data_IF_953596761355
#
_entry.id   IF_953596761355
#
_cell.length_a   1.000
_cell.length_b   1.000
_cell.length_c   1.000
_cell.angle_alpha   90.00
_cell.angle_beta   90.00
_cell.angle_gamma   90.00
#
_symmetry.space_group_name_H-M   'P 1'
#
loop_
_entity.id
_entity.type
_entity.pdbx_description
1 polymer ?
#
# COMPACT_ATOMS: atom_id res chain seq x y z
N UNK A 1 -76.27 47.40 18.55
CA UNK A 1 -75.52 47.04 20.12
C UNK A 1 -74.21 45.30 19.45
N UNK A 2 -73.46 45.61 19.64
CA UNK A 2 -72.63 45.07 19.47
C UNK A 2 -72.15 43.71 20.40
N UNK A 3 -72.78 42.37 19.94
CA UNK A 3 -72.65 41.32 20.46
C UNK A 3 -71.19 41.15 20.82
N UNK A 4 -70.66 40.65 21.96
CA UNK A 4 -69.82 39.78 22.94
C UNK A 4 -69.66 38.94 22.27
N UNK A 5 -67.98 38.57 21.66
CA UNK A 5 -67.37 37.55 21.19
C UNK A 5 -66.77 36.89 22.32
N UNK A 6 -67.64 36.23 23.61
CA UNK A 6 -66.38 34.88 24.19
C UNK A 6 -66.39 34.22 23.36
N UNK A 7 -64.87 34.69 22.90
CA UNK A 7 -64.13 33.42 22.20
C UNK A 7 -63.41 32.29 23.73
N UNK A 8 -63.67 31.28 23.35
CA UNK A 8 -63.76 30.10 24.53
C UNK A 8 -61.98 29.86 24.24
N UNK A 9 -61.46 30.06 25.59
CA UNK A 9 -60.06 29.80 26.10
C UNK A 9 -60.21 28.79 26.78
N UNK A 10 -61.01 27.59 26.91
CA UNK A 10 -61.16 26.50 27.41
C UNK A 10 -60.09 25.50 26.81
N UNK A 11 -60.01 25.32 25.57
CA UNK A 11 -58.94 24.51 25.34
C UNK A 11 -57.61 24.82 25.56
N UNK A 12 -56.60 25.58 25.45
CA UNK A 12 -55.58 25.96 25.90
C UNK A 12 -54.83 25.70 27.18
N UNK A 13 -56.49 25.99 27.88
CA UNK A 13 -56.27 26.06 29.83
C UNK A 13 -56.27 24.79 29.92
N UNK A 14 -56.78 23.41 29.13
CA UNK A 14 -56.68 22.60 29.41
C UNK A 14 -55.73 21.46 29.41
N UNK A 15 -54.73 22.24 28.09
CA UNK A 15 -53.10 21.61 28.03
C UNK A 15 -52.69 21.87 29.21
N UNK A 16 -52.47 23.00 28.91
CA UNK A 16 -51.15 23.34 30.58
C UNK A 16 -51.97 22.61 31.84
N UNK A 17 -53.31 22.55 32.32
CA UNK A 17 -53.32 21.45 33.34
C UNK A 17 -53.03 20.28 33.00
N UNK A 18 -53.07 19.91 32.42
CA UNK A 18 -52.28 18.36 31.68
C UNK A 18 -50.85 18.18 31.65
N UNK A 19 -50.16 19.08 31.62
CA UNK A 19 -48.55 19.58 31.10
C UNK A 19 -48.21 19.08 32.74
N UNK A 20 -48.67 20.80 33.98
CA UNK A 20 -48.53 20.54 34.94
C UNK A 20 -48.93 19.21 35.51
N UNK A 21 -49.74 18.60 35.62
CA UNK A 21 -49.92 17.25 36.18
C UNK A 21 -48.82 16.25 35.95
N UNK A 22 -48.59 16.31 34.86
CA UNK A 22 -47.32 15.44 34.26
C UNK A 22 -46.26 15.94 34.97
N UNK A 23 -45.53 17.47 35.17
CA UNK A 23 -44.34 18.00 35.93
C UNK A 23 -44.72 17.80 37.54
N UNK A 24 -46.11 17.71 38.13
CA UNK A 24 -46.38 17.24 39.31
C UNK A 24 -45.94 15.62 39.40
N UNK A 25 -46.55 14.86 38.67
CA UNK A 25 -46.00 13.34 38.83
C UNK A 25 -44.34 13.02 38.85
N UNK A 26 -43.78 13.72 37.98
CA UNK A 26 -42.39 13.45 37.80
C UNK A 26 -41.25 14.30 39.30
N UNK A 27 -42.15 15.06 40.08
CA UNK A 27 -41.28 15.51 41.33
C UNK A 27 -41.91 14.75 42.30
N UNK A 28 -43.21 14.18 42.02
CA UNK A 28 -43.43 12.96 42.75
C UNK A 28 -42.50 11.93 43.07
N UNK A 29 -42.58 10.77 41.91
CA UNK A 29 -41.16 10.30 41.43
C UNK A 29 -40.23 10.77 42.18
N UNK A 30 -39.60 11.74 41.97
CA UNK A 30 -38.33 12.47 42.11
C UNK A 30 -38.10 12.73 43.76
N UNK A 31 -39.17 13.04 44.47
CA UNK A 31 -39.46 12.67 46.04
C UNK A 31 -39.00 11.77 46.65
N UNK A 32 -39.70 10.54 45.90
CA UNK A 32 -39.82 8.90 46.79
C UNK A 32 -38.56 8.35 46.50
N UNK A 33 -38.07 8.84 45.44
CA UNK A 33 -36.22 8.60 45.16
C UNK A 33 -35.32 9.04 45.68
N UNK A 34 -35.56 10.16 46.24
CA UNK A 34 -34.65 11.09 47.34
C UNK A 34 -35.34 9.97 48.60
N UNK A 35 -36.55 9.87 49.24
CA UNK A 35 -36.38 9.63 50.16
C UNK A 35 -35.84 8.11 50.60
N UNK A 36 -35.99 7.38 49.44
CA UNK A 36 -35.75 6.26 50.05
C UNK A 36 -34.02 6.09 49.69
N UNK A 37 -33.04 6.58 48.86
CA UNK A 37 -31.89 7.21 49.13
C UNK A 37 -31.29 7.43 50.05
N UNK A 38 -32.14 8.22 51.00
CA UNK A 38 -31.82 8.92 52.58
C UNK A 38 -32.23 8.11 53.48
N UNK A 39 -32.93 6.81 53.31
CA UNK A 39 -33.62 5.76 54.51
C UNK A 39 -32.17 4.71 54.21
N UNK A 40 -31.67 4.47 52.98
CA UNK A 40 -30.59 3.54 52.79
C UNK A 40 -29.19 4.34 53.26
N UNK A 41 -29.14 5.64 53.14
CA UNK A 41 -28.05 6.37 53.57
C UNK A 41 -27.61 6.34 55.10
N UNK A 42 -29.02 6.59 55.78
CA UNK A 42 -29.35 5.61 57.35
C UNK A 42 -28.92 4.94 57.63
N UNK A 43 -29.53 3.78 57.11
CA UNK A 43 -28.87 2.13 57.20
C UNK A 43 -27.94 2.31 57.31
N UNK A 44 -26.70 2.73 56.22
CA UNK A 44 -25.47 2.46 56.37
C UNK A 44 -24.51 3.01 57.46
N UNK A 45 -25.22 4.53 57.62
CA UNK A 45 -24.89 5.03 58.89
C UNK A 45 -24.75 4.42 60.15
N UNK A 46 -26.21 4.07 60.56
CA UNK A 46 -26.67 3.34 61.70
C UNK A 46 -25.61 2.05 61.70
N UNK A 47 -25.51 0.99 60.45
CA UNK A 47 -24.67 -0.16 60.70
C UNK A 47 -22.92 -0.01 60.81
N UNK A 48 -22.38 1.21 60.16
CA UNK A 48 -21.13 1.63 60.29
C UNK A 48 -21.54 2.11 61.57
N UNK A 49 -21.95 2.80 62.64
CA UNK A 49 -22.10 3.32 64.16
C UNK A 49 -21.99 2.24 65.07
N UNK A 50 -23.13 0.95 64.46
CA UNK A 50 -22.14 -0.59 65.38
C UNK A 50 -21.32 -0.90 65.29
N UNK A 51 -20.81 -0.94 63.83
CA UNK A 51 -19.53 -1.85 63.86
C UNK A 51 -18.05 -1.03 64.67
N UNK A 52 -18.60 0.11 64.96
CA UNK A 52 -17.89 1.16 65.97
C UNK A 52 -17.38 0.91 67.03
N UNK A 53 -18.08 -0.22 67.90
CA UNK A 53 -17.86 -0.47 69.18
C UNK A 53 -16.49 -0.93 69.80
N UNK A 54 -15.97 -1.69 68.82
CA UNK A 54 -14.33 -1.90 69.06
C UNK A 54 -13.19 -1.41 68.03
N UNK A 55 -12.23 -0.70 68.68
CA UNK A 55 -10.98 -0.26 67.97
C UNK A 55 -10.74 -1.13 66.68
N UNK A 56 -10.16 -2.67 67.46
CA UNK A 56 -9.44 -3.17 66.99
C UNK A 56 -10.76 -3.85 66.13
N UNK A 57 -12.02 -4.32 65.96
CA UNK A 57 -12.74 -4.67 64.98
C UNK A 57 -13.04 -3.45 63.78
N UNK A 58 -12.60 -2.48 63.82
CA UNK A 58 -12.77 -1.17 63.16
C UNK A 58 -11.40 -1.47 62.42
N UNK A 59 -9.81 -1.94 62.87
CA UNK A 59 -8.85 -2.11 61.91
C UNK A 59 -8.90 -3.25 61.46
N UNK A 60 -9.47 -4.41 61.27
CA UNK A 60 -9.47 -5.65 61.14
C UNK A 60 -10.70 -5.30 59.73
N UNK A 61 -11.74 -4.81 59.95
CA UNK A 61 -12.74 -4.66 59.07
C UNK A 61 -12.36 -3.72 57.65
N UNK A 62 -11.53 -2.44 58.25
CA UNK A 62 -10.66 -1.48 57.37
C UNK A 62 -9.99 -2.06 56.39
N UNK A 63 -9.12 -3.15 57.02
CA UNK A 63 -8.40 -4.32 56.22
C UNK A 63 -8.49 -4.96 55.17
N UNK A 64 -10.09 -5.81 55.73
CA UNK A 64 -10.62 -6.42 54.96
C UNK A 64 -11.42 -5.55 54.08
N UNK A 65 -11.63 -4.75 54.10
CA UNK A 65 -12.08 -3.86 52.83
C UNK A 65 -11.11 -3.41 51.92
N UNK A 66 -10.08 -3.11 52.79
CA UNK A 66 -9.15 -2.75 51.41
C UNK A 66 -8.52 -4.02 50.45
N UNK A 67 -8.61 -5.04 51.42
CA UNK A 67 -8.28 -6.04 50.54
C UNK A 67 -9.63 -6.54 49.67
N UNK A 68 -10.40 -6.25 49.74
CA UNK A 68 -11.69 -6.66 48.68
C UNK A 68 -11.73 -5.55 47.96
N UNK A 69 -11.26 -4.14 48.24
CA UNK A 69 -10.97 -3.53 46.94
C UNK A 69 -9.75 -3.90 45.91
N UNK A 70 -8.84 -4.02 46.49
CA UNK A 70 -7.65 -4.15 45.97
C UNK A 70 -7.34 -5.39 44.75
N UNK A 71 -8.45 -6.27 45.31
CA UNK A 71 -9.26 -7.48 44.77
C UNK A 71 -9.71 -7.37 43.49
N UNK A 72 -11.05 -5.87 43.55
CA UNK A 72 -11.71 -5.75 42.55
C UNK A 72 -10.52 -4.79 41.58
N UNK A 73 -10.05 -4.22 41.46
CA UNK A 73 -9.10 -2.99 41.38
C UNK A 73 -8.04 -3.75 40.32
N UNK A 74 -7.63 -5.09 41.09
CA UNK A 74 -6.80 -5.95 40.16
C UNK A 74 -7.68 -6.87 39.54
N UNK A 75 -8.93 -6.96 39.91
CA UNK A 75 -9.52 -7.67 38.45
C UNK A 75 -10.27 -6.85 36.94
N UNK A 76 -10.66 -5.72 37.30
CA UNK A 76 -10.43 -4.44 36.19
C UNK A 76 -9.31 -4.50 35.35
N UNK A 77 -8.34 -4.33 36.24
CA UNK A 77 -6.93 -4.28 35.29
C UNK A 77 -6.85 -5.56 34.44
N UNK A 78 -7.13 -6.28 35.20
CA UNK A 78 -6.96 -7.63 34.44
C UNK A 78 -8.24 -7.65 33.15
N UNK A 79 -9.00 -7.47 33.50
CA UNK A 79 -10.29 -6.98 32.31
C UNK A 79 -10.01 -6.39 31.01
N UNK A 80 -9.38 -4.77 31.59
CA UNK A 80 -9.07 -4.00 31.06
C UNK A 80 -7.82 -4.41 29.96
N UNK A 81 -6.96 -4.77 30.80
CA UNK A 81 -5.67 -5.67 29.78
C UNK A 81 -6.19 -6.46 29.14
N UNK A 82 -7.39 -7.51 28.93
CA UNK A 82 -8.16 -8.37 28.09
C UNK A 82 -8.46 -7.98 26.95
N UNK A 83 -9.58 -6.83 27.40
CA UNK A 83 -10.02 -5.86 26.15
C UNK A 83 -8.91 -5.48 25.29
N UNK A 84 -7.70 -4.43 25.85
CA UNK A 84 -7.10 -4.28 24.72
C UNK A 84 -6.20 -5.48 23.80
N UNK A 85 -5.90 -6.97 24.60
CA UNK A 85 -5.59 -7.30 23.50
C UNK A 85 -6.51 -7.99 22.34
N UNK A 86 -7.61 -7.82 23.01
CA UNK A 86 -8.88 -7.99 21.60
C UNK A 86 -8.72 -7.38 20.78
N UNK A 87 -8.78 -5.92 21.50
CA UNK A 87 -8.65 -4.98 19.99
C UNK A 87 -7.67 -4.91 19.47
N UNK A 88 -6.52 -5.62 19.83
CA UNK A 88 -5.14 -5.85 18.95
C UNK A 88 -5.53 -6.71 18.24
N UNK A 89 -6.14 -7.91 18.26
CA UNK A 89 -6.34 -8.93 17.39
C UNK A 89 -7.06 -8.74 16.54
N UNK A 90 -8.03 -7.66 16.70
CA UNK A 90 -9.22 -7.20 15.75
C UNK A 90 -8.60 -6.31 14.68
N UNK A 91 -7.56 -5.51 15.36
CA UNK A 91 -6.55 -4.80 14.44
C UNK A 91 -6.03 -5.66 13.65
N UNK A 92 -5.17 -6.28 14.01
CA UNK A 92 -4.13 -7.69 13.45
C UNK A 92 -4.94 -8.19 12.37
N UNK A 93 -6.01 -8.26 12.55
CA UNK A 93 -6.83 -9.64 11.48
C UNK A 93 -7.67 -8.36 10.57
N UNK A 94 -7.97 -7.09 10.77
CA UNK A 94 -8.19 -6.19 9.60
C UNK A 94 -7.12 -5.74 8.95
N UNK A 95 -5.92 -5.72 9.57
CA UNK A 95 -4.89 -5.55 8.71
C UNK A 95 -4.40 -6.15 7.67
N UNK A 96 -4.53 -7.78 8.21
CA UNK A 96 -4.36 -9.07 7.32
C UNK A 96 -5.60 -8.65 6.16
N UNK A 97 -7.00 -8.63 6.32
CA UNK A 97 -8.05 -8.40 5.42
C UNK A 97 -8.11 -7.67 4.34
N UNK A 98 -7.30 -6.37 5.05
CA UNK A 98 -6.95 -4.80 3.80
C UNK A 98 -5.53 -5.69 2.92
N UNK A 99 -4.74 -6.36 3.59
CA UNK A 99 -3.76 -7.12 2.44
C UNK A 99 -4.09 -8.18 1.44
N UNK A 100 -5.52 -8.72 2.00
CA UNK A 100 -5.79 -9.69 0.47
C UNK A 100 -6.64 -9.17 -0.19
N UNK A 101 -7.49 -7.77 -0.01
CA UNK A 101 -8.02 -7.41 -0.38
C UNK A 101 -7.19 -6.26 -1.29
N UNK A 102 -6.02 -5.77 -1.12
CA UNK A 102 -5.07 -5.41 -2.00
C UNK A 102 -4.41 -5.47 -3.16
N UNK A 103 -3.94 -7.37 -2.61
CA UNK A 103 -3.61 -8.36 -3.57
C UNK A 103 -4.90 -8.65 -4.24
N UNK A 104 -6.10 -8.56 -3.92
CA UNK A 104 -7.01 -9.00 -5.04
C UNK A 104 -7.43 -7.79 -6.43
N UNK A 105 -7.04 -6.98 -5.59
CA UNK A 105 -7.11 -5.28 -6.29
C UNK A 105 -5.99 -5.50 -7.37
N UNK A 106 -4.99 -5.86 -7.01
CA UNK A 106 -4.11 -5.92 -8.17
C UNK A 106 -4.60 -7.01 -9.36
N UNK A 107 -4.64 -7.91 -8.93
CA UNK A 107 -5.32 -9.47 -9.61
C UNK A 107 -6.44 -8.68 -10.76
N UNK A 108 -7.16 -8.18 -10.10
CA UNK A 108 -8.07 -7.38 -10.92
C UNK A 108 -7.59 -6.80 -11.90
N UNK A 109 -6.76 -5.76 -11.88
CA UNK A 109 -6.33 -4.76 -12.31
C UNK A 109 -5.47 -5.42 -13.68
N UNK A 110 -4.43 -6.31 -13.13
CA UNK A 110 -3.79 -7.15 -14.32
C UNK A 110 -4.57 -7.62 -14.97
N UNK A 111 -5.96 -8.12 -14.55
CA UNK A 111 -7.02 -8.86 -15.74
C UNK A 111 -7.56 -7.70 -16.70
N UNK A 112 -7.72 -6.60 -15.92
CA UNK A 112 -8.43 -5.48 -16.51
C UNK A 112 -7.02 -5.15 -17.98
N UNK A 113 -5.60 -4.70 -17.35
CA UNK A 113 -5.03 -4.72 -18.59
C UNK A 113 -4.91 -5.59 -19.78
N UNK A 114 -4.94 -6.91 -19.58
CA UNK A 114 -5.14 -8.09 -20.33
C UNK A 114 -5.74 -8.28 -21.47
N UNK A 115 -7.17 -7.72 -20.92
CA UNK A 115 -8.30 -7.29 -21.49
C UNK A 115 -8.25 -5.96 -22.54
N UNK A 116 -8.14 -5.40 -22.02
CA UNK A 116 -7.62 -4.02 -22.84
C UNK A 116 -6.68 -4.11 -23.89
N UNK A 117 -5.58 -5.12 -23.39
CA UNK A 117 -4.58 -5.51 -25.04
C UNK A 117 -5.15 -6.28 -25.37
N UNK A 118 -6.19 -7.29 -25.26
CA UNK A 118 -6.75 -8.11 -25.82
C UNK A 118 -7.55 -6.91 -27.23
N UNK A 119 -8.18 -6.72 -26.68
CA UNK A 119 -9.75 -5.65 -27.26
C UNK A 119 -8.40 -4.66 -28.28
N UNK A 120 -7.25 -4.13 -27.93
CA UNK A 120 -6.82 -2.97 -28.91
C UNK A 120 -6.30 -4.34 -30.45
N UNK A 121 -5.99 -5.33 -30.20
CA UNK A 121 -5.73 -6.10 -31.19
C UNK A 121 -6.47 -6.63 -31.84
N UNK A 122 -7.85 -7.00 -31.54
CA UNK A 122 -8.90 -7.23 -32.12
C UNK A 122 -9.43 -5.95 -32.97
N UNK A 123 -9.27 -4.96 -32.61
CA UNK A 123 -9.86 -3.45 -33.31
C UNK A 123 -8.86 -3.47 -34.65
N UNK A 124 -7.54 -3.92 -34.16
CA UNK A 124 -6.32 -3.62 -34.99
C UNK A 124 -6.64 -4.42 -36.23
N UNK A 125 -7.25 -6.05 -36.04
CA UNK A 125 -7.80 -6.68 -36.94
C UNK A 125 -8.67 -6.52 -37.98
N UNK A 126 -9.38 -5.96 -37.15
CA UNK A 126 -10.84 -5.50 -38.11
C UNK A 126 -10.30 -4.25 -38.52
N UNK A 127 -9.70 -3.62 -38.23
CA UNK A 127 -8.83 -1.97 -38.95
C UNK A 127 -8.22 -2.55 -40.45
N UNK A 128 -7.48 -4.29 -40.50
CA UNK A 128 -6.63 -4.46 -40.80
C UNK A 128 -7.67 -4.95 -42.13
N UNK A 129 -9.10 -5.89 -41.95
CA UNK A 129 -10.19 -6.92 -42.42
C UNK A 129 -10.49 -5.51 -43.82
N UNK A 130 -11.16 -4.40 -42.94
CA UNK A 130 -11.43 -2.99 -43.40
C UNK A 130 -10.67 -2.65 -44.53
N UNK A 131 -9.53 -2.49 -44.70
CA UNK A 131 -8.71 -2.29 -45.59
C UNK A 131 -8.67 -3.23 -46.61
N UNK A 132 -8.47 -4.45 -46.49
CA UNK A 132 -8.81 -5.79 -47.19
C UNK A 132 -9.62 -5.17 -47.59
N UNK A 133 -10.94 -5.79 -47.33
CA UNK A 133 -12.16 -5.50 -48.34
C UNK A 133 -12.04 -4.43 -49.01
N UNK A 134 -12.13 -2.98 -48.68
CA UNK A 134 -11.36 -1.57 -49.22
C UNK A 134 -10.49 -1.92 -50.70
N UNK A 135 -9.51 -2.99 -50.70
CA UNK A 135 -8.80 -3.02 -51.38
C UNK A 135 -9.35 -4.37 -52.47
N UNK A 136 -10.13 -4.59 -52.01
CA UNK A 136 -10.65 -5.90 -53.11
C UNK A 136 -11.80 -5.06 -53.78
N UNK A 137 -12.93 -4.22 -53.18
CA UNK A 137 -13.98 -3.62 -54.01
C UNK A 137 -13.27 -2.73 -54.88
N UNK A 138 -11.79 -1.91 -54.50
CA UNK A 138 -11.21 -1.15 -55.53
C UNK A 138 -10.76 -1.99 -56.74
N UNK A 139 -10.21 -2.93 -56.60
CA UNK A 139 -9.78 -4.11 -57.78
C UNK A 139 -11.09 -4.56 -58.92
N UNK A 140 -12.12 -5.34 -58.10
CA UNK A 140 -13.48 -5.05 -58.47
C UNK A 140 -13.94 -4.82 -59.26
N UNK A 141 -13.70 -3.06 -59.37
CA UNK A 141 -14.40 -1.73 -59.95
C UNK A 141 -13.29 -1.47 -61.35
N UNK A 142 -12.25 -1.78 -61.04
CA UNK A 142 -11.33 -1.45 -61.94
C UNK A 142 -11.47 -2.67 -62.80
N UNK A 143 -11.80 -3.93 -62.20
CA UNK A 143 -12.08 -5.49 -63.39
C UNK A 143 -12.95 -5.11 -64.25
N UNK A 144 -14.16 -4.23 -63.31
CA UNK A 144 -15.65 -3.97 -64.52
C UNK A 144 -15.30 -3.20 -65.11
N UNK A 145 -14.68 -2.10 -65.26
CA UNK A 145 -14.12 -1.28 -66.03
C UNK A 145 -13.19 -1.39 -67.15
N UNK A 146 -12.16 -2.58 -67.01
CA UNK A 146 -11.54 -3.07 -68.01
C UNK A 146 -12.15 -4.46 -68.96
N UNK A 147 -13.16 -4.97 -68.17
CA UNK A 147 -14.20 -6.07 -68.64
C UNK A 147 -15.26 -5.68 -69.04
N UNK A 148 -15.46 -4.69 -69.46
CA UNK A 148 -17.01 -3.84 -69.72
C UNK A 148 -17.43 -5.01 -70.56
N UNK A 149 -18.63 -5.79 -70.63
CA UNK A 149 -18.92 -6.59 -71.47
C UNK A 149 -18.88 -8.07 -71.46
N UNK A 150 -17.98 -8.78 -71.01
CA UNK A 150 -18.06 -10.40 -71.11
C UNK A 150 -17.94 -10.75 -69.62
N UNK A 151 -18.90 -11.44 -69.41
CA UNK A 151 -19.00 -11.92 -67.79
C UNK A 151 -18.44 -12.96 -67.48
N UNK A 152 -18.24 -13.87 -68.39
CA UNK A 152 -17.43 -15.10 -68.67
C UNK A 152 -16.27 -15.39 -67.95
N UNK A 153 -15.34 -14.75 -68.03
CA UNK A 153 -14.22 -14.94 -67.59
C UNK A 153 -13.24 -14.80 -66.38
N UNK A 154 -14.02 -14.85 -65.21
CA UNK A 154 -13.53 -13.95 -63.71
C UNK A 154 -13.11 -14.64 -62.39
N UNK A 155 -13.23 -16.54 -62.85
CA UNK A 155 -12.33 -17.39 -61.74
C UNK A 155 -11.48 -17.77 -61.40
N UNK A 156 -10.64 -17.75 -62.29
CA UNK A 156 -9.45 -17.91 -62.77
C UNK A 156 -7.88 -17.76 -61.76
N UNK A 157 -7.83 -16.63 -61.24
CA UNK A 157 -6.65 -15.79 -60.62
C UNK A 157 -7.03 -15.71 -59.28
N UNK A 158 -6.64 -16.85 -58.60
CA UNK A 158 -6.60 -16.52 -57.38
C UNK A 158 -5.03 -17.70 -57.13
N UNK A 159 -4.43 -18.41 -57.96
CA UNK A 159 -3.38 -19.12 -57.01
C UNK A 159 -2.38 -18.79 -57.97
N UNK A 160 -1.12 -18.08 -57.62
CA UNK A 160 0.56 -17.58 -57.61
C UNK A 160 1.20 -17.26 -56.89
N UNK A 161 1.90 -17.92 -55.75
CA UNK A 161 2.41 -17.70 -54.75
C UNK A 161 3.79 -17.28 -55.23
N UNK A 162 3.77 -15.48 -54.44
CA UNK A 162 5.31 -14.59 -54.20
C UNK A 162 6.45 -15.51 -53.48
N UNK A 163 7.26 -16.04 -54.44
CA UNK A 163 8.23 -16.33 -53.72
C UNK A 163 9.13 -15.02 -53.70
N UNK A 164 9.81 -14.03 -52.52
CA UNK A 164 10.69 -13.49 -52.20
C UNK A 164 12.06 -14.28 -52.17
N UNK A 165 12.99 -13.73 -53.04
CA UNK A 165 14.17 -14.13 -52.80
C UNK A 165 15.09 -13.77 -51.54
N UNK A 166 16.06 -14.59 -51.24
CA UNK A 166 16.58 -14.30 -50.16
C UNK A 166 18.01 -13.77 -50.57
N UNK A 167 18.17 -12.77 -50.72
CA UNK A 167 19.60 -12.20 -50.63
C UNK A 167 20.40 -11.92 -49.24
N UNK A 168 21.16 -13.46 -49.37
CA UNK A 168 22.66 -13.62 -48.51
C UNK A 168 23.70 -12.50 -48.65
N UNK A 169 23.77 -11.52 -47.83
CA UNK A 169 24.89 -10.23 -47.92
C UNK A 169 26.13 -11.40 -47.11
N UNK A 170 26.68 -11.36 -47.77
CA UNK A 170 28.14 -12.09 -47.48
C UNK A 170 29.20 -10.86 -45.99
N UNK A 171 28.63 -11.00 -44.97
CA UNK A 171 29.68 -10.22 -44.17
C UNK A 171 31.20 -10.16 -44.25
N UNK A 172 32.09 -9.96 -44.40
CA UNK A 172 33.61 -9.85 -44.05
C UNK A 172 33.50 -10.08 -42.76
N UNK A 173 34.74 -11.05 -42.02
CA UNK A 173 34.89 -11.62 -40.92
C UNK A 173 36.12 -10.80 -40.44
N UNK A 174 34.70 -9.37 -39.54
CA UNK A 174 35.64 -8.65 -38.59
C UNK A 174 35.98 -9.01 -37.47
N UNK A 175 37.08 -8.90 -36.85
CA UNK A 175 38.01 -9.49 -35.58
C UNK A 175 37.15 -9.04 -34.66
N UNK A 176 36.80 -10.30 -34.09
CA UNK A 176 36.15 -10.42 -32.71
C UNK A 176 36.84 -10.06 -31.84
N UNK A 177 36.25 -8.72 -30.94
CA UNK A 177 37.24 -8.57 -29.44
C UNK A 177 36.41 -9.05 -28.61
N UNK A 178 37.04 -9.08 -27.29
CA UNK A 178 36.67 -9.40 -26.29
C UNK A 178 36.11 -7.92 -25.56
N UNK A 179 34.72 -7.92 -24.68
CA UNK A 179 34.48 -6.40 -24.63
C UNK A 179 35.38 -5.92 -23.05
N UNK A 180 35.39 -4.77 -23.44
CA UNK A 180 36.26 -3.82 -22.61
C UNK A 180 35.99 -4.08 -21.08
N UNK A 181 36.87 -4.31 -20.27
CA UNK A 181 36.47 -4.64 -18.75
C UNK A 181 35.47 -3.60 -17.83
N UNK A 182 35.43 -2.39 -18.05
CA UNK A 182 34.57 -1.41 -17.27
C UNK A 182 33.31 -0.48 -18.02
N UNK A 183 33.00 -1.02 -19.44
CA UNK A 183 31.44 -0.69 -19.37
C UNK A 183 30.19 -1.38 -18.59
N UNK A 184 29.88 -0.75 -17.67
CA UNK A 184 28.70 -0.54 -16.87
C UNK A 184 27.44 -0.96 -18.02
N UNK A 185 26.94 -1.88 -18.18
CA UNK A 185 25.66 -2.48 -18.71
C UNK A 185 24.65 -1.61 -17.78
N UNK A 186 23.33 -0.55 -18.36
CA UNK A 186 22.48 0.14 -17.46
C UNK A 186 21.46 -0.89 -17.52
N UNK A 187 20.45 -1.27 -16.52
CA UNK A 187 19.30 -2.27 -17.16
C UNK A 187 18.37 -1.25 -17.88
N UNK A 188 17.28 -2.11 -18.51
CA UNK A 188 16.21 -1.15 -19.63
C UNK A 188 15.45 -0.30 -18.48
N UNK A 189 15.23 -0.67 -17.52
CA UNK A 189 13.86 0.58 -16.44
C UNK A 189 15.20 1.27 -16.26
N UNK A 190 16.22 1.74 -15.67
CA UNK A 190 17.52 2.91 -15.54
C UNK A 190 17.16 3.45 -16.81
N UNK A 191 17.78 2.96 -17.27
CA UNK A 191 17.72 3.38 -19.02
C UNK A 191 16.64 4.33 -19.47
N UNK A 192 15.17 3.71 -19.80
CA UNK A 192 14.37 4.58 -19.58
C UNK A 192 13.96 5.61 -19.13
N UNK A 193 14.34 5.50 -17.18
CA UNK A 193 13.95 6.54 -17.17
C UNK A 193 15.58 7.37 -16.86
N UNK A 194 16.26 7.33 -17.31
CA UNK A 194 17.31 8.30 -17.52
C UNK A 194 18.56 7.95 -16.26
N UNK A 195 18.77 6.99 -15.29
CA UNK A 195 19.16 6.79 -14.48
C UNK A 195 20.75 6.52 -14.74
N UNK A 196 21.39 7.26 -14.13
CA UNK A 196 23.29 7.01 -14.32
C UNK A 196 23.44 5.93 -13.55
N UNK A 197 22.99 5.55 -12.69
CA UNK A 197 23.65 5.21 -10.81
C UNK A 197 23.52 3.69 -11.36
N UNK A 198 22.74 3.18 -12.13
CA UNK A 198 23.04 1.96 -12.56
C UNK A 198 23.96 0.63 -12.16
N UNK A 199 23.83 0.32 -10.80
CA UNK A 199 25.17 -0.48 -10.25
C UNK A 199 25.47 -1.63 -11.65
N UNK A 200 24.71 -2.32 -12.58
CA UNK A 200 24.97 -3.28 -13.11
C UNK A 200 24.86 -4.61 -12.91
N UNK A 201 23.95 -4.99 -11.93
CA UNK A 201 24.32 -5.77 -11.26
C UNK A 201 22.82 -6.87 -11.64
N UNK A 202 22.84 -8.04 -11.78
CA UNK A 202 22.00 -9.19 -12.18
C UNK A 202 20.03 -8.48 -11.73
N UNK A 203 19.99 -7.93 -10.59
CA UNK A 203 18.69 -7.18 -9.82
C UNK A 203 19.76 -5.91 -9.75
N UNK A 204 19.31 -4.65 -10.39
CA UNK A 204 20.41 -3.40 -9.72
C UNK A 204 19.43 -2.82 -8.78
N UNK A 205 20.08 -2.11 -7.95
CA UNK A 205 20.00 -1.68 -7.11
C UNK A 205 18.33 -0.29 -7.28
N UNK A 206 18.50 0.33 -8.21
CA UNK A 206 17.08 0.96 -8.19
C UNK A 206 16.06 0.37 -8.32
N UNK A 207 16.12 -1.26 -9.61
CA UNK A 207 15.19 -2.04 -9.41
C UNK A 207 14.41 -2.52 -8.40
N UNK A 208 15.26 -2.62 -7.72
CA UNK A 208 15.46 -3.71 -5.45
C UNK A 208 15.16 -2.48 -5.30
N UNK A 209 14.99 -1.46 -4.70
CA UNK A 209 14.25 -0.56 -4.03
C UNK A 209 12.80 0.12 -4.65
N UNK A 210 12.38 0.16 -5.63
CA UNK A 210 11.05 -0.01 -6.11
C UNK A 210 9.97 -1.16 -5.89
N UNK A 211 10.96 -2.29 -5.55
CA UNK A 211 9.85 -3.80 -5.79
C UNK A 211 9.85 -4.01 -6.58
N UNK A 212 10.55 -3.40 -7.70
CA UNK A 212 11.20 -4.23 -8.90
C UNK A 212 11.77 -5.27 -9.73
N UNK A 213 12.03 -5.71 -8.81
CA UNK A 213 13.76 -7.13 -9.07
C UNK A 213 12.95 -7.89 -10.08
N UNK A 214 12.15 -8.63 -10.43
CA UNK A 214 11.60 -9.78 -11.25
C UNK A 214 11.54 -8.82 -12.61
N UNK A 215 11.42 -7.33 -12.77
CA UNK A 215 11.50 -6.73 -13.94
C UNK A 215 12.82 -6.00 -14.70
N UNK A 216 14.27 -6.10 -13.57
CA UNK A 216 15.35 -6.07 -13.49
C UNK A 216 15.67 -6.95 -15.14
N UNK A 217 16.00 -5.98 -16.69
CA UNK A 217 15.89 -6.58 -17.84
C UNK A 217 17.03 -5.35 -18.29
N UNK A 218 18.25 -6.38 -19.36
CA UNK A 218 19.14 -6.17 -19.77
C UNK A 218 18.88 -5.90 -21.48
N UNK A 219 19.13 -5.46 -22.10
CA UNK A 219 18.88 -5.49 -23.21
C UNK A 219 20.85 -6.28 -24.24
N UNK A 220 19.77 -7.21 -24.84
CA UNK A 220 20.90 -8.14 -25.43
C UNK A 220 21.77 -7.23 -26.55
N UNK A 221 23.15 -7.49 -26.50
CA UNK A 221 23.60 -6.91 -27.16
C UNK A 221 23.36 -7.11 -28.63
N UNK A 222 22.81 -6.20 -29.60
CA UNK A 222 23.10 -7.00 -30.94
C UNK A 222 23.82 -7.46 -32.09
N UNK A 223 24.91 -7.19 -31.74
CA UNK A 223 26.65 -7.57 -32.42
C UNK A 223 27.08 -8.52 -31.19
N UNK A 224 26.30 -9.49 -30.39
CA UNK A 224 27.46 -10.50 -29.93
C UNK A 224 26.80 -11.81 -30.80
N UNK A 225 27.70 -12.21 -31.35
CA UNK A 225 27.76 -13.97 -31.72
C UNK A 225 28.60 -14.42 -31.35
N UNK A 226 28.50 -15.10 -31.23
CA UNK A 226 29.48 -16.74 -30.86
C UNK A 226 30.30 -16.18 -29.93
N UNK A 227 30.19 -15.85 -28.71
CA UNK A 227 30.44 -15.22 -27.83
C UNK A 227 31.90 -14.11 -27.70
N UNK A 228 31.68 -13.69 -28.88
CA UNK A 228 32.34 -12.23 -29.19
C UNK A 228 31.42 -11.09 -29.30
N UNK A 229 31.82 -10.19 -29.12
CA UNK A 229 31.17 -8.72 -29.37
C UNK A 229 32.40 -8.09 -30.70
N UNK A 230 31.32 -7.48 -31.61
CA UNK A 230 32.00 -6.73 -33.09
C UNK A 230 32.30 -4.93 -32.01
N UNK A 231 31.48 -4.97 -31.17
CA UNK A 231 31.65 -3.33 -30.32
C UNK A 231 32.55 -3.16 -29.26
N UNK A 232 33.95 -2.85 -29.45
CA UNK A 232 34.67 -2.72 -28.43
C UNK A 232 34.48 -1.43 -27.48
N UNK A 233 33.30 -0.67 -27.61
CA UNK A 233 32.72 -0.09 -26.38
C UNK A 233 31.38 -0.12 -26.01
N UNK A 234 30.81 -1.63 -26.49
CA UNK A 234 29.71 -2.36 -26.16
C UNK A 234 28.85 -2.36 -24.71
N UNK A 235 28.10 -1.39 -23.88
CA UNK A 235 27.27 -1.05 -23.04
C UNK A 235 25.94 -1.95 -23.46
N UNK A 236 26.30 -2.89 -23.57
CA UNK A 236 24.98 -3.76 -23.53
C UNK A 236 25.20 -4.89 -23.00
N UNK A 237 24.06 -6.29 -22.66
CA UNK A 237 24.79 -7.45 -22.15
C UNK A 237 24.55 -8.23 -23.10
N UNK A 238 25.43 -9.15 -22.48
CA UNK A 238 26.38 -10.16 -23.32
C UNK A 238 25.42 -11.50 -22.76
N UNK A 239 25.45 -12.56 -24.21
CA UNK A 239 25.09 -14.12 -23.27
C UNK A 239 26.42 -14.96 -22.27
N UNK A 240 25.96 -15.32 -21.51
CA UNK A 240 27.12 -15.16 -19.97
C UNK A 240 27.18 -14.18 -19.37
N UNK A 241 27.09 -13.19 -19.57
CA UNK A 241 26.97 -11.88 -18.26
C UNK A 241 26.35 -12.04 -16.93
N UNK A 242 25.53 -13.26 -16.41
CA UNK A 242 24.72 -13.59 -15.01
C UNK A 242 23.71 -12.74 -14.82
N UNK A 243 22.99 -12.37 -15.76
CA UNK A 243 21.77 -11.10 -16.34
C UNK A 243 20.69 -12.22 -16.17
N UNK A 244 19.48 -12.02 -15.13
CA UNK A 244 18.62 -13.43 -14.95
C UNK A 244 17.62 -13.06 -16.13
N UNK A 245 17.24 -12.18 -16.97
CA UNK A 245 16.88 -11.55 -17.70
C UNK A 245 17.16 -10.68 -19.17
N UNK A 246 17.44 -11.28 -19.96
CA UNK A 246 18.03 -10.51 -21.14
C UNK A 246 16.77 -10.27 -22.36
N UNK A 247 16.64 -9.07 -23.23
CA UNK A 247 15.54 -9.04 -23.86
C UNK A 247 16.77 -8.47 -24.95
N UNK A 248 15.48 -8.87 -26.14
CA UNK A 248 16.26 -8.67 -27.74
C UNK A 248 16.64 -7.12 -27.82
N UNK A 249 17.53 -6.68 -28.70
CA UNK A 249 17.68 -5.66 -29.05
C UNK A 249 16.34 -4.61 -29.09
N UNK A 250 15.49 -3.91 -28.57
CA UNK A 250 14.71 -2.72 -28.73
C UNK A 250 15.45 -1.32 -28.89
N UNK A 251 14.48 -0.51 -29.60
CA UNK A 251 15.08 0.83 -29.26
C UNK A 251 14.43 1.42 -28.31
N UNK A 252 15.28 1.36 -26.94
CA UNK A 252 14.64 2.11 -25.75
C UNK A 252 14.77 3.11 -26.07
N UNK A 253 13.51 4.59 -25.70
CA UNK A 253 13.15 5.95 -25.01
C UNK A 253 13.14 6.15 -24.10
N UNK A 254 13.97 6.97 -23.79
CA UNK A 254 14.22 7.63 -22.41
C UNK A 254 13.02 8.46 -22.19
N UNK A 255 12.33 8.31 -21.24
CA UNK A 255 11.07 9.30 -20.71
C UNK A 255 11.80 9.86 -19.64
N UNK A 256 12.19 11.19 -19.66
CA UNK A 256 12.93 12.39 -18.79
C UNK A 256 13.09 12.01 -17.88
N UNK A 257 14.83 12.76 -17.25
CA UNK A 257 15.48 12.40 -16.46
C UNK A 257 14.54 12.70 -15.11
N UNK A 258 14.26 11.73 -14.34
CA UNK A 258 13.97 12.05 -13.02
C UNK A 258 14.90 11.39 -12.13
N UNK A 259 14.99 12.02 -10.80
CA UNK A 259 15.96 11.34 -9.69
C UNK A 259 15.83 10.07 -9.31
N UNK A 260 17.25 9.05 -9.41
CA UNK A 260 16.82 7.86 -9.46
C UNK A 260 16.16 7.14 -7.76
N UNK A 261 15.81 6.34 -7.67
CA UNK A 261 15.45 5.58 -6.60
C UNK A 261 16.44 5.25 -5.61
N UNK A 262 17.77 5.43 -5.66
CA UNK A 262 19.04 5.35 -4.84
C UNK A 262 19.19 6.63 -4.41
N UNK A 263 19.64 7.45 -5.18
CA UNK A 263 19.21 9.06 -4.93
C UNK A 263 18.70 9.58 -4.19
N UNK A 264 17.15 9.33 -4.62
CA UNK A 264 15.81 9.29 -3.19
C UNK A 264 16.21 8.75 -1.68
N UNK A 265 16.74 7.54 -1.77
CA UNK A 265 16.86 7.10 -0.53
C UNK A 265 18.08 7.55 0.11
N UNK A 266 19.20 8.07 -0.63
CA UNK A 266 20.25 8.35 -0.15
C UNK A 266 19.97 9.80 0.82
N UNK A 267 19.08 10.55 0.06
CA UNK A 267 18.67 12.07 0.74
C UNK A 267 17.39 11.90 1.87
N UNK A 268 16.55 10.88 1.81
CA UNK A 268 15.88 10.33 2.97
C UNK A 268 17.04 9.69 4.17
N UNK A 269 17.63 8.80 3.88
CA UNK A 269 18.50 8.53 4.96
C UNK A 269 19.44 9.85 5.45
N UNK A 270 19.71 10.78 4.84
CA UNK A 270 20.28 12.15 4.70
C UNK A 270 19.33 12.77 5.89
N UNK A 271 18.68 13.36 5.52
CA UNK A 271 17.01 13.76 5.98
C UNK A 271 17.20 13.01 7.49
N UNK A 272 16.61 11.80 7.48
CA UNK A 272 16.71 11.18 8.45
C UNK A 272 17.92 11.21 9.54
N UNK A 273 19.01 10.98 9.31
CA UNK A 273 20.48 11.56 9.49
C UNK A 273 20.54 12.72 10.30
N UNK A 274 20.13 13.98 9.78
CA UNK A 274 19.60 14.90 10.39
C UNK A 274 18.76 15.07 11.32
N UNK A 275 17.60 14.17 11.00
CA UNK A 275 16.49 15.18 11.98
C UNK A 275 16.89 14.39 13.13
N UNK A 276 17.26 12.56 13.31
CA UNK A 276 17.42 11.94 14.21
C UNK A 276 18.84 11.94 14.58
N UNK A 277 19.79 12.27 13.94
CA UNK A 277 21.29 12.09 14.41
C UNK A 277 21.72 12.57 15.85
N UNK A 278 21.12 13.72 15.74
CA UNK A 278 21.38 14.42 16.92
C UNK A 278 20.58 13.87 18.58
N UNK A 279 19.22 13.46 18.08
CA UNK A 279 18.70 12.74 19.38
C UNK A 279 19.67 11.40 19.33
N UNK A 280 20.18 10.85 18.72
CA UNK A 280 20.88 9.23 18.68
C UNK A 280 22.40 9.54 19.28
N UNK A 281 22.66 10.49 18.79
CA UNK A 281 24.14 10.62 19.43
C UNK A 281 23.73 10.93 20.84
N UNK A 282 23.33 12.02 21.04
CA UNK A 282 22.61 12.53 23.08
C UNK A 282 22.52 11.30 23.11
N UNK A 283 21.70 10.21 22.96
CA UNK A 283 21.58 8.96 23.73
C UNK A 283 22.43 8.00 23.60
N UNK A 284 23.04 8.17 22.95
CA UNK A 284 24.22 7.16 22.41
C UNK A 284 25.41 7.52 23.65
N UNK A 285 25.90 8.93 23.67
CA UNK A 285 26.26 9.75 24.23
C UNK A 285 26.37 9.20 25.65
N UNK A 286 24.83 9.80 26.41
CA UNK A 286 24.02 9.59 27.28
C UNK A 286 24.59 8.38 27.80
N UNK A 287 24.20 7.13 27.34
CA UNK A 287 24.53 5.57 27.69
C UNK A 287 25.84 5.20 27.87
N UNK A 288 26.69 5.77 26.96
CA UNK A 288 28.44 5.48 27.29
C UNK A 288 29.04 6.18 28.77
N UNK A 289 28.30 7.33 28.75
CA UNK A 289 28.78 8.01 30.04
C UNK A 289 28.16 7.17 31.34
N UNK A 290 26.64 6.78 31.06
CA UNK A 290 26.11 5.72 32.33
C UNK A 290 27.04 4.41 32.46
N UNK A 291 27.44 4.20 31.52
CA UNK A 291 28.58 2.97 31.38
C UNK A 291 29.28 3.10 32.58
N UNK A 292 30.41 4.22 32.02
CA UNK A 292 31.25 4.97 32.93
C UNK A 292 31.48 5.01 33.66
N UNK A 293 30.23 5.93 34.16
CA UNK A 293 29.96 6.15 35.85
C UNK A 293 29.80 4.59 36.36
N UNK A 294 29.42 3.75 36.20
CA UNK A 294 29.39 2.38 36.60
C UNK A 294 30.54 1.84 36.52
N UNK A 295 31.39 1.91 36.24
CA UNK A 295 32.65 1.34 36.27
C UNK A 295 33.55 1.58 37.03
N UNK A 296 33.54 3.04 37.81
CA UNK A 296 34.51 3.40 38.71
C UNK A 296 33.64 3.43 40.04
N UNK A 297 33.05 2.68 40.57
CA UNK A 297 32.65 2.66 41.92
C UNK A 297 32.97 1.19 42.88
N UNK A 298 33.45 0.33 42.04
CA UNK A 298 33.76 -0.69 43.06
C UNK A 298 35.30 -1.28 43.28
N UNK A 299 36.32 -0.15 43.56
CA UNK A 299 37.68 -0.34 43.64
C UNK A 299 38.08 -0.07 45.03
N UNK A 300 37.46 0.61 46.06
CA UNK A 300 37.21 1.29 47.03
C UNK A 300 37.33 0.43 48.38
N UNK A 301 36.95 -0.73 48.45
CA UNK A 301 36.32 -1.41 49.43
C UNK A 301 37.28 -2.36 50.50
N UNK A 302 38.53 -2.54 49.68
CA UNK A 302 39.55 -3.77 49.92
C UNK A 302 40.75 -2.95 50.59
N UNK A 303 40.39 -2.17 52.22
CA UNK A 303 41.52 -2.38 53.06
C UNK A 303 40.89 -2.08 54.11
N UNK A 304 40.60 -3.36 54.71
CA UNK A 304 40.44 -3.58 56.42
C UNK A 304 41.22 -4.74 56.76
#
# INVERSE_FOLDING_TARGET
MPASIVQSTTPALSADIEKLREELKHVHEALELEREARLITRGLLDNSNRQLQDPNDMNAYITKKAHEYAREIAQKEREHERQILIAQEEHIADRERLSDMQLTIEAVQNTENDLRAETAKLAEFNKQQKHHLDTVLMRLKVLQQIHGNSSDALVAFSGTGNKRSADEIELEDISRHKKPKNGKVTCTQCYTHGWKDCDGASICENCRLRGKAKCCKCVMCKYYKKNTCLNQSCTFAHEGDSYIVLVPFTRLQASGSGRSPVELKAREDEEARQKYGATYDNLFGMLLDNMKRRGKGDNNTSKA
#
